data_IF_511352131861
#
_entry.id   IF_511352131861
#
_cell.length_a   1.000
_cell.length_b   1.000
_cell.length_c   1.000
_cell.angle_alpha   90.00
_cell.angle_beta   90.00
_cell.angle_gamma   90.00
#
_symmetry.space_group_name_H-M   'P 1'
#
loop_
_entity.id
_entity.type
_entity.pdbx_description
1 polymer ?
#
# COMPACT_ATOMS: atom_id res chain seq x y z
N UNK A 1 -49.16 -8.46 1.96
CA UNK A 1 -47.97 -9.67 1.39
C UNK A 1 -47.77 -8.89 0.37
N UNK A 2 -46.39 -8.89 -0.23
CA UNK A 2 -45.92 -8.26 -1.37
C UNK A 2 -44.91 -9.23 -1.61
N UNK A 3 -45.07 -9.55 -2.82
CA UNK A 3 -43.99 -10.41 -3.59
C UNK A 3 -42.23 -9.50 -3.81
N UNK A 4 -41.71 -10.34 -3.05
CA UNK A 4 -40.06 -10.10 -3.38
C UNK A 4 -39.45 -10.56 -4.66
N UNK A 5 -39.02 -9.68 -5.74
CA UNK A 5 -38.77 -10.41 -6.96
C UNK A 5 -36.96 -10.59 -6.52
N UNK A 6 -36.14 -10.77 -6.49
CA UNK A 6 -35.01 -11.44 -6.90
C UNK A 6 -35.00 -11.18 -8.42
N UNK A 7 -34.13 -10.57 -8.56
CA UNK A 7 -32.87 -10.20 -10.03
C UNK A 7 -31.97 -10.61 -9.92
N UNK A 8 -31.53 -11.67 -10.06
CA UNK A 8 -30.30 -12.28 -10.44
C UNK A 8 -29.49 -11.35 -11.52
N UNK A 9 -28.63 -10.82 -10.98
CA UNK A 9 -27.75 -9.75 -11.37
C UNK A 9 -26.63 -10.68 -12.27
N UNK A 10 -26.89 -10.56 -13.79
CA UNK A 10 -26.02 -11.27 -14.97
C UNK A 10 -24.85 -10.59 -14.64
N UNK A 11 -23.55 -11.32 -14.46
CA UNK A 11 -22.61 -10.99 -14.31
C UNK A 11 -21.92 -10.83 -15.99
N UNK A 12 -21.38 -9.63 -16.56
CA UNK A 12 -21.11 -9.62 -17.90
C UNK A 12 -19.60 -9.72 -17.94
N UNK A 13 -19.79 -11.17 -19.02
CA UNK A 13 -18.16 -11.14 -18.92
C UNK A 13 -17.22 -10.18 -19.41
N UNK A 14 -16.18 -9.98 -18.33
CA UNK A 14 -15.42 -8.83 -19.01
C UNK A 14 -14.23 -9.59 -20.35
N UNK A 15 -13.93 -8.27 -21.26
CA UNK A 15 -13.32 -8.43 -22.30
C UNK A 15 -11.99 -8.75 -22.48
N UNK A 16 -11.45 -10.04 -23.01
CA UNK A 16 -10.67 -11.02 -22.70
C UNK A 16 -9.37 -9.74 -23.09
N UNK A 17 -8.30 -9.99 -22.35
CA UNK A 17 -7.14 -8.86 -23.14
C UNK A 17 -6.58 -9.32 -24.47
N UNK A 18 -6.37 -8.43 -25.56
CA UNK A 18 -5.67 -8.66 -26.75
C UNK A 18 -4.51 -8.93 -26.41
N UNK A 19 -3.87 -9.71 -27.19
CA UNK A 19 -2.23 -10.36 -27.07
C UNK A 19 -1.28 -8.88 -27.01
N UNK A 20 -1.53 -7.54 -27.50
CA UNK A 20 -0.64 -6.52 -27.19
C UNK A 20 -0.79 -6.18 -25.68
N UNK A 21 -2.08 -6.00 -24.92
CA UNK A 21 -2.36 -5.62 -23.53
C UNK A 21 -1.78 -6.89 -22.51
N UNK A 22 -1.64 -8.20 -22.67
CA UNK A 22 -0.30 -9.46 -22.73
C UNK A 22 0.44 -8.75 -22.56
N UNK A 23 1.19 -8.75 -24.25
CA UNK A 23 2.40 -8.57 -23.94
C UNK A 23 3.31 -7.05 -22.95
N UNK A 24 2.10 -6.28 -23.18
CA UNK A 24 2.56 -4.84 -21.97
C UNK A 24 2.58 -5.10 -20.78
N UNK A 25 1.48 -6.16 -20.42
CA UNK A 25 1.27 -6.48 -18.49
C UNK A 25 2.55 -7.51 -18.76
N UNK A 26 3.07 -8.39 -18.80
CA UNK A 26 4.71 -9.00 -18.92
C UNK A 26 5.54 -8.32 -19.24
N UNK A 27 5.67 -7.68 -19.70
CA UNK A 27 6.60 -6.84 -19.93
C UNK A 27 6.99 -5.95 -18.48
N UNK A 28 5.98 -5.19 -18.12
CA UNK A 28 6.04 -4.54 -16.92
C UNK A 28 6.22 -5.72 -16.06
N UNK A 29 5.68 -6.61 -15.21
CA UNK A 29 6.54 -7.45 -14.83
C UNK A 29 7.93 -8.18 -14.11
N UNK A 30 8.58 -8.20 -16.13
CA UNK A 30 9.78 -8.60 -16.48
C UNK A 30 10.69 -6.94 -16.03
N UNK A 31 10.23 -6.25 -16.46
CA UNK A 31 10.65 -4.76 -16.30
C UNK A 31 11.23 -3.73 -14.48
N UNK A 32 10.37 -5.01 -13.77
CA UNK A 32 10.46 -4.66 -12.05
C UNK A 32 9.56 -3.19 -11.70
N UNK A 33 7.98 -3.63 -12.06
CA UNK A 33 7.38 -2.45 -12.15
C UNK A 33 6.81 -2.85 -10.63
N UNK A 34 7.08 -1.94 -9.63
CA UNK A 34 6.20 -2.32 -7.99
C UNK A 34 5.08 -1.37 -8.31
N UNK A 35 3.99 -1.96 -8.13
CA UNK A 35 2.66 -2.11 -7.32
C UNK A 35 2.45 -1.47 -6.56
N UNK A 36 1.95 -0.34 -5.42
CA UNK A 36 1.74 -0.12 -4.26
C UNK A 36 0.46 -0.62 -3.81
N UNK A 37 0.12 -1.86 -2.96
CA UNK A 37 -1.21 -2.54 -2.72
C UNK A 37 -1.45 -2.02 -1.28
N UNK A 38 -0.54 -1.54 -0.47
CA UNK A 38 -0.98 -0.72 1.10
C UNK A 38 0.07 -0.18 1.31
N UNK A 39 -0.03 1.26 2.04
CA UNK A 39 0.75 2.23 2.35
C UNK A 39 0.29 2.61 3.79
N UNK A 40 1.45 2.91 4.44
CA UNK A 40 0.61 3.95 5.58
C UNK A 40 2.17 4.62 6.06
N UNK A 41 1.38 5.99 5.87
CA UNK A 41 2.60 6.96 6.31
C UNK A 41 2.37 7.55 7.58
N UNK A 42 3.20 7.70 8.36
CA UNK A 42 3.45 8.46 9.97
C UNK A 42 3.75 9.59 9.50
N UNK A 43 3.07 11.37 9.20
CA UNK A 43 3.79 12.30 9.31
C UNK A 43 3.80 12.98 11.10
N UNK A 44 4.95 13.42 10.94
CA UNK A 44 5.75 13.86 12.37
C UNK A 44 5.88 15.42 11.93
N UNK A 45 5.09 16.22 12.54
CA UNK A 45 5.38 17.60 12.76
C UNK A 45 5.48 18.44 13.85
N UNK A 46 6.74 19.18 14.11
CA UNK A 46 6.95 19.50 15.21
C UNK A 46 6.52 21.39 14.95
N UNK A 47 5.28 21.21 16.41
CA UNK A 47 4.90 22.30 16.51
C UNK A 47 5.29 23.35 17.17
N UNK A 48 5.08 24.71 17.85
CA UNK A 48 5.76 24.99 18.77
C UNK A 48 6.09 25.21 20.01
N UNK A 49 4.80 24.02 20.27
CA UNK A 49 5.13 23.24 21.56
C UNK A 49 6.09 22.12 21.45
N UNK A 50 6.34 21.71 23.10
CA UNK A 50 7.05 20.32 23.02
C UNK A 50 6.53 19.32 22.31
N UNK A 51 5.68 18.79 22.02
CA UNK A 51 5.14 18.03 22.05
C UNK A 51 4.91 17.73 20.36
N UNK A 52 5.43 16.69 19.31
CA UNK A 52 5.23 16.26 18.46
C UNK A 52 3.80 15.70 18.34
N UNK A 53 3.21 16.31 17.08
CA UNK A 53 1.76 16.06 16.24
C UNK A 53 2.15 14.87 15.33
N UNK A 54 1.46 14.03 15.45
CA UNK A 54 1.49 12.88 14.47
C UNK A 54 0.01 12.66 14.06
N UNK A 55 0.32 12.24 12.63
CA UNK A 55 -0.91 12.16 11.74
C UNK A 55 -0.66 10.62 10.69
N UNK A 56 -1.48 10.09 10.74
CA UNK A 56 -1.64 8.97 10.10
C UNK A 56 -2.36 8.52 9.32
N UNK A 57 -1.72 8.15 7.97
CA UNK A 57 -2.47 7.96 6.71
C UNK A 57 -2.32 6.47 6.73
N UNK A 58 -3.50 5.27 5.95
CA UNK A 58 -3.37 4.56 5.85
C UNK A 58 -4.03 3.45 4.64
N UNK A 59 -3.97 3.37 3.83
CA UNK A 59 -4.22 2.92 2.35
C UNK A 59 -3.96 1.45 1.85
N UNK A 60 -5.25 1.03 1.34
CA UNK A 60 -5.09 -0.27 0.15
C UNK A 60 -5.98 -0.10 -0.88
N UNK A 61 -4.81 0.17 -1.83
CA UNK A 61 -5.17 0.49 -2.93
C UNK A 61 -5.64 -0.56 -3.87
N UNK A 62 -6.62 -0.37 -4.73
CA UNK A 62 -6.88 -1.35 -5.92
C UNK A 62 -5.97 -0.86 -7.01
N UNK A 63 -5.46 -2.13 -7.59
CA UNK A 63 -4.32 -2.19 -8.76
C UNK A 63 -4.72 -1.35 -9.91
N UNK A 64 -4.08 -0.81 -10.64
CA UNK A 64 -4.79 -0.08 -11.96
C UNK A 64 -5.13 -1.51 -12.93
N UNK A 65 -6.18 -1.42 -13.78
CA UNK A 65 -7.09 -1.67 -14.54
C UNK A 65 -5.91 -2.53 -15.28
N UNK A 66 -5.16 -1.75 -16.04
CA UNK A 66 -3.82 -2.23 -16.89
C UNK A 66 -2.96 -3.39 -16.69
N UNK A 67 -2.94 -3.56 -15.26
CA UNK A 67 -2.51 -4.61 -14.01
C UNK A 67 -3.45 -5.77 -13.78
N UNK A 68 -4.54 -5.45 -14.30
CA UNK A 68 -5.29 -6.91 -14.11
C UNK A 68 -5.30 -7.71 -15.12
N UNK A 69 -4.80 -8.84 -15.31
CA UNK A 69 -4.15 -9.23 -16.56
C UNK A 69 -4.57 -10.97 -16.02
N UNK A 70 -5.16 -11.54 -16.10
CA UNK A 70 -5.05 -12.96 -15.68
C UNK A 70 -3.60 -13.58 -15.01
N UNK A 71 -2.80 -13.43 -16.11
CA UNK A 71 -1.42 -13.87 -15.37
C UNK A 71 -0.67 -13.72 -14.49
N UNK A 72 -0.82 -11.51 -14.23
CA UNK A 72 -0.66 -11.47 -13.16
C UNK A 72 -1.34 -11.45 -11.96
N UNK A 73 -2.77 -11.44 -11.99
CA UNK A 73 -3.43 -12.22 -11.19
C UNK A 73 -2.64 -13.59 -10.76
N UNK A 74 -2.79 -14.66 -11.12
CA UNK A 74 -2.16 -16.00 -10.52
C UNK A 74 -0.96 -16.06 -9.93
N UNK A 75 0.31 -15.02 -10.33
CA UNK A 75 1.69 -14.78 -10.08
C UNK A 75 1.30 -14.26 -8.58
N UNK A 76 0.84 -12.78 -9.09
CA UNK A 76 -0.26 -12.01 -7.56
C UNK A 76 -0.58 -12.44 -6.30
N UNK A 77 -1.32 -13.64 -6.80
CA UNK A 77 -3.11 -14.25 -6.02
C UNK A 77 -1.48 -14.32 -5.22
N UNK A 78 -0.49 -16.03 -5.05
CA UNK A 78 0.25 -16.16 -4.47
C UNK A 78 1.19 -15.17 -3.79
N UNK A 79 1.63 -14.18 -4.04
CA UNK A 79 2.78 -13.36 -3.25
C UNK A 79 1.80 -12.55 -2.56
N UNK A 80 1.16 -11.63 -2.75
CA UNK A 80 -0.22 -10.99 -2.27
C UNK A 80 -0.85 -11.81 -0.77
N UNK A 81 -1.82 -12.66 -1.86
CA UNK A 81 -2.52 -13.45 -1.16
C UNK A 81 -2.28 -13.77 0.44
N UNK A 82 -1.12 -14.70 -0.01
CA UNK A 82 -0.58 -15.56 1.35
C UNK A 82 0.31 -14.79 2.01
N UNK A 83 1.53 -13.94 1.68
CA UNK A 83 2.34 -13.29 2.45
C UNK A 83 1.71 -12.15 3.32
N UNK A 84 0.69 -11.35 2.78
CA UNK A 84 0.33 -9.68 3.07
C UNK A 84 -1.36 -9.99 3.06
N UNK A 85 -1.77 -10.81 2.95
CA UNK A 85 -3.38 -11.13 3.13
C UNK A 85 -4.21 -10.33 2.71
N UNK A 86 -3.85 -9.72 1.36
CA UNK A 86 -4.54 -8.76 0.61
C UNK A 86 -4.77 -9.49 -0.49
N UNK A 87 -5.91 -9.65 -1.09
CA UNK A 87 -6.38 -9.63 -2.68
C UNK A 87 -5.98 -8.95 -3.55
N UNK A 88 -4.84 -9.54 -4.79
CA UNK A 88 -4.45 -8.73 -5.70
C UNK A 88 -5.25 -7.84 -6.13
N UNK A 89 -6.61 -8.11 -6.77
CA UNK A 89 -7.64 -7.73 -7.06
C UNK A 89 -8.50 -6.22 -6.25
N UNK A 90 -8.24 -6.74 -4.85
CA UNK A 90 -8.91 -5.79 -3.81
C UNK A 90 -8.25 -4.70 -3.17
N UNK A 91 -8.81 -3.31 -3.00
CA UNK A 91 -8.50 -2.55 -2.26
C UNK A 91 -9.41 -1.72 -2.41
N UNK A 92 -9.53 -1.11 -1.39
CA UNK A 92 -10.98 0.28 -0.72
C UNK A 92 -10.72 1.48 -1.50
N UNK A 93 -9.32 1.83 -1.75
CA UNK A 93 -9.09 3.24 -2.73
C UNK A 93 -8.27 3.34 -4.00
N UNK A 94 -9.01 4.02 -4.79
CA UNK A 94 -8.59 4.05 -6.67
C UNK A 94 -6.79 3.88 -6.61
N UNK A 95 -6.24 3.70 -7.30
CA UNK A 95 -4.52 3.89 -7.09
C UNK A 95 -4.37 5.20 -7.86
N UNK A 96 -4.88 6.08 -9.02
CA UNK A 96 -4.94 7.76 -8.90
C UNK A 96 -5.13 8.38 -7.77
N UNK A 97 -5.14 7.99 -6.63
CA UNK A 97 -5.42 8.43 -5.11
C UNK A 97 -3.80 8.19 -4.82
N UNK A 98 -3.43 7.34 -5.08
CA UNK A 98 -2.06 7.21 -4.86
C UNK A 98 -1.26 8.10 -5.54
N UNK A 99 -1.01 8.16 -6.27
CA UNK A 99 -0.33 9.16 -7.28
C UNK A 99 -0.40 10.61 -6.63
N UNK A 100 -2.01 10.90 -6.34
CA UNK A 100 -2.12 12.90 -6.13
C UNK A 100 -1.93 12.58 -4.00
N UNK A 101 -1.99 11.31 -3.72
CA UNK A 101 -1.08 11.69 -1.89
C UNK A 101 0.29 11.67 -2.40
N UNK A 102 0.94 11.06 -2.75
CA UNK A 102 2.04 11.01 -3.36
C UNK A 102 3.06 12.49 -3.12
N UNK A 103 1.95 12.95 -4.38
CA UNK A 103 2.63 14.28 -4.56
C UNK A 103 2.12 15.19 -3.85
N UNK A 104 1.41 15.29 -2.96
CA UNK A 104 1.06 16.06 -1.84
C UNK A 104 2.00 15.86 -0.51
N UNK A 105 2.30 14.46 -0.11
CA UNK A 105 3.16 13.97 0.67
C UNK A 105 4.85 14.37 0.38
N UNK A 106 5.35 14.52 -1.07
CA UNK A 106 6.51 14.71 -1.28
C UNK A 106 6.35 16.42 -0.98
N UNK A 107 5.53 17.07 -1.62
CA UNK A 107 5.47 18.70 -1.14
C UNK A 107 5.52 19.43 0.55
N UNK A 108 4.84 18.47 1.01
CA UNK A 108 4.74 18.89 2.61
C UNK A 108 5.80 18.10 3.53
N UNK A 109 6.86 17.70 2.67
CA UNK A 109 7.55 16.83 3.87
C UNK A 109 9.35 17.10 3.60
N UNK A 110 10.10 16.97 4.59
CA UNK A 110 11.40 17.46 4.00
C UNK A 110 12.51 16.35 3.93
N UNK A 111 12.09 15.17 4.79
CA UNK A 111 12.55 13.76 4.74
C UNK A 111 11.46 12.82 4.32
N UNK A 112 11.77 12.00 3.76
CA UNK A 112 10.92 10.52 4.18
C UNK A 112 11.99 9.38 5.15
N UNK A 113 11.51 8.88 6.01
CA UNK A 113 12.22 7.76 6.02
C UNK A 113 11.12 6.65 6.04
N UNK A 114 12.10 5.45 5.23
CA UNK A 114 11.74 3.90 5.07
C UNK A 114 12.28 2.63 5.81
N UNK A 115 12.23 1.83 5.69
CA UNK A 115 12.38 0.55 6.26
C UNK A 115 13.43 -0.48 4.95
N UNK A 116 14.67 -0.29 4.75
CA UNK A 116 15.62 -1.28 4.01
C UNK A 116 15.66 -0.37 2.85
N UNK A 117 17.22 -0.57 2.25
CA UNK A 117 17.54 -0.17 0.95
C UNK A 117 16.79 0.17 -0.45
N UNK A 118 16.28 -0.95 -0.28
CA UNK A 118 15.33 -1.49 -1.56
C UNK A 118 14.31 -0.19 -1.83
N UNK A 119 13.22 -0.61 -0.45
CA UNK A 119 12.60 0.72 -0.45
C UNK A 119 12.94 2.42 -0.54
N UNK A 120 14.13 2.56 -0.23
CA UNK A 120 14.90 3.68 -0.45
C UNK A 120 14.77 3.98 -1.67
N UNK A 121 15.48 3.41 -2.66
CA UNK A 121 15.53 3.15 -3.99
C UNK A 121 14.32 3.30 -4.66
N UNK A 122 13.28 2.63 -4.02
CA UNK A 122 12.30 2.48 -5.16
C UNK A 122 11.73 4.31 -4.88
N UNK A 123 11.74 4.59 -3.65
CA UNK A 123 10.82 5.68 -3.35
C UNK A 123 11.54 6.90 -4.06
N UNK A 124 13.00 7.03 -4.03
CA UNK A 124 13.75 7.58 -4.22
C UNK A 124 13.53 8.07 -6.21
N UNK A 125 13.60 7.00 -6.52
CA UNK A 125 13.14 6.71 -7.80
C UNK A 125 11.57 7.17 -8.31
N UNK A 126 10.51 7.06 -7.73
CA UNK A 126 9.06 7.43 -7.81
C UNK A 126 9.09 8.73 -7.35
N UNK A 127 9.80 9.44 -6.51
CA UNK A 127 9.62 10.72 -6.54
C UNK A 127 10.80 11.78 -7.63
N UNK A 128 11.23 11.13 -8.14
CA UNK A 128 12.70 12.09 -8.90
C UNK A 128 13.55 12.37 -8.23
N UNK A 129 13.97 11.87 -6.69
CA UNK A 129 15.04 12.71 -6.04
C UNK A 129 14.31 14.06 -5.30
N UNK A 130 13.11 14.24 -5.53
CA UNK A 130 12.39 15.87 -5.09
C UNK A 130 12.64 16.02 -3.48
N UNK A 131 12.63 15.00 -2.15
CA UNK A 131 13.20 15.18 -0.91
C UNK A 131 14.10 13.83 -0.75
N UNK A 132 15.37 14.08 0.33
CA UNK A 132 15.77 12.50 0.71
C UNK A 132 14.97 11.86 1.32
N UNK A 133 15.35 10.41 0.83
CA UNK A 133 14.68 9.39 1.56
C UNK A 133 15.82 8.61 2.48
N UNK A 134 15.75 8.54 3.60
CA UNK A 134 16.61 7.81 4.53
C UNK A 134 16.10 6.48 4.83
N UNK A 135 16.90 5.53 4.90
CA UNK A 135 16.85 4.51 5.53
C UNK A 135 16.91 4.24 6.62
N UNK A 136 16.24 3.51 7.78
CA UNK A 136 16.29 3.11 8.77
C UNK A 136 17.00 2.34 9.35
N UNK A 137 17.36 1.55 8.50
CA UNK A 137 18.19 0.30 8.99
C UNK A 137 19.54 0.94 9.04
N UNK A 138 20.40 1.84 8.29
CA UNK A 138 21.30 2.42 8.48
C UNK A 138 21.85 3.33 10.28
N UNK A 139 20.47 3.31 10.33
CA UNK A 139 20.44 4.91 11.84
C UNK A 139 20.42 3.74 12.82
N UNK A 140 20.34 2.59 12.53
CA UNK A 140 20.03 1.59 13.76
C UNK A 140 18.85 2.02 14.79
N UNK A 141 17.44 2.48 14.50
CA UNK A 141 16.43 3.14 15.15
C UNK A 141 15.48 1.87 15.27
N UNK A 142 16.20 0.34 15.68
CA UNK A 142 15.00 -0.22 16.01
C UNK A 142 14.81 -0.76 17.43
N UNK A 143 13.85 -0.68 18.10
CA UNK A 143 13.56 -1.44 19.26
C UNK A 143 12.04 -1.96 19.33
N UNK A 144 12.02 -3.74 19.26
CA UNK A 144 10.78 -4.12 19.55
C UNK A 144 9.94 -3.57 20.15
N UNK A 145 10.38 -3.01 21.47
CA UNK A 145 9.79 -2.99 22.55
C UNK A 145 9.42 -1.49 23.17
N UNK A 146 8.79 -0.86 21.97
CA UNK A 146 8.21 0.28 22.52
C UNK A 146 6.73 0.54 21.59
N UNK A 147 5.54 0.05 21.52
CA UNK A 147 4.15 0.37 20.39
C UNK A 147 4.07 1.44 21.09
N UNK A 148 4.50 2.57 21.21
CA UNK A 148 3.07 3.06 21.25
C UNK A 148 1.63 3.92 20.33
N UNK A 149 0.73 3.48 20.81
CA UNK A 149 -0.58 3.93 19.98
C UNK A 149 -1.23 4.89 19.75
N UNK A 150 -0.21 5.43 18.56
CA UNK A 150 -0.27 7.03 17.74
C UNK A 150 -1.18 6.91 16.87
N UNK A 151 -2.36 5.94 17.01
CA UNK A 151 -3.30 5.99 15.91
C UNK A 151 -4.96 5.54 16.34
N UNK A 152 -5.71 6.56 16.99
CA UNK A 152 -7.11 6.01 16.52
C UNK A 152 -7.30 5.50 14.96
N UNK A 153 -6.84 5.36 14.30
CA UNK A 153 -6.64 4.75 12.86
C UNK A 153 -6.53 3.23 12.88
N UNK A 154 -7.59 2.46 12.41
CA UNK A 154 -7.65 1.15 12.06
C UNK A 154 -7.33 0.69 10.34
N UNK A 155 -6.62 -0.64 10.39
CA UNK A 155 -6.02 -1.21 9.13
C UNK A 155 -7.70 -1.05 8.37
N UNK A 156 -8.07 -0.44 7.41
CA UNK A 156 -8.64 -0.39 6.97
C UNK A 156 -9.48 -2.14 6.69
N UNK A 157 -8.35 -2.99 6.43
CA UNK A 157 -8.63 -4.32 6.21
C UNK A 157 -8.65 -5.46 7.46
N UNK A 158 -8.75 -4.67 8.84
CA UNK A 158 -8.70 -5.91 10.25
C UNK A 158 -9.00 -6.71 10.03
N UNK A 159 -10.39 -6.75 9.72
CA UNK A 159 -11.09 -8.03 10.12
C UNK A 159 -10.74 -9.33 8.49
N UNK A 160 -9.52 -8.80 8.12
CA UNK A 160 -9.22 -9.88 7.02
C UNK A 160 -7.34 -10.15 7.52
N UNK A 161 -6.58 -8.99 7.91
CA UNK A 161 -6.10 -9.33 8.73
C UNK A 161 -5.93 -10.51 10.21
N UNK A 162 -6.55 -10.11 10.67
CA UNK A 162 -7.16 -10.60 11.98
C UNK A 162 -7.47 -11.91 12.05
N UNK A 163 -8.05 -12.53 10.95
CA UNK A 163 -8.41 -13.74 10.21
C UNK A 163 -7.02 -14.31 10.00
N UNK A 164 -5.81 -13.84 10.12
CA UNK A 164 -4.81 -14.97 9.59
C UNK A 164 -3.61 -14.36 10.58
N UNK A 165 -3.18 -14.89 11.71
CA UNK A 165 -2.53 -14.48 12.73
C UNK A 165 -0.90 -13.98 12.58
N UNK A 166 -0.58 -14.35 10.60
CA UNK A 166 1.03 -14.57 9.94
C UNK A 166 0.93 -13.13 9.26
N UNK A 167 0.10 -12.44 9.19
CA UNK A 167 0.55 -11.32 8.31
C UNK A 167 0.19 -9.91 9.23
N UNK A 168 1.81 -9.39 8.66
CA UNK A 168 2.07 -7.88 9.62
C UNK A 168 1.54 -6.68 8.57
N UNK A 169 0.62 -6.16 8.67
CA UNK A 169 -0.11 -5.15 7.76
C UNK A 169 1.11 -3.84 7.98
N UNK A 170 1.29 -3.04 6.86
CA UNK A 170 1.83 -1.99 6.49
C UNK A 170 2.04 -0.83 7.98
N UNK A 171 0.53 -0.80 8.35
CA UNK A 171 0.58 -0.11 9.72
C UNK A 171 0.99 -0.46 10.78
N UNK A 172 0.98 -2.19 11.17
CA UNK A 172 1.66 -3.06 12.11
C UNK A 172 2.66 -2.57 12.14
N UNK A 173 3.26 -2.96 10.66
CA UNK A 173 4.93 -2.69 10.62
C UNK A 173 5.15 -1.04 11.20
N UNK A 174 4.57 0.25 10.89
CA UNK A 174 4.74 1.58 10.90
C UNK A 174 4.50 1.80 12.33
N UNK A 175 3.82 0.68 13.31
CA UNK A 175 3.76 1.30 14.97
C UNK A 175 5.19 0.59 15.55
N UNK A 176 5.52 -0.99 14.40
CA UNK A 176 6.79 -1.13 15.20
C UNK A 176 8.08 -0.53 14.91
N UNK A 177 8.18 0.78 14.34
CA UNK A 177 9.54 1.44 14.09
C UNK A 177 9.54 3.15 14.90
N UNK A 178 8.94 2.86 16.18
CA UNK A 178 8.76 4.15 16.43
C UNK A 178 10.36 3.86 17.63
N UNK A 179 10.98 4.99 17.86
CA UNK A 179 11.74 5.29 18.88
C UNK A 179 11.41 6.71 19.53
#
# INVERSE_FOLDING_TARGET
>A
MIPSVSKAGTCIPHPTPTQTERAVAESAIRDGVFVVKEICVISVRNEFSTNNVYDCEHYVFKPPDKYIDALIMRESQDQFGYKHGILWDYGASPYELFEQKLKSWVQNSHYFYVLGAQKQKWLETLIENAVPVIDMEQMRFYSPDNVEDFAKVRCPIREFHSKRRQFACAFQNAQQLKH
#
